data_IF_271231179917
#
_entry.id   IF_271231179917
#
_cell.length_a   1.000
_cell.length_b   1.000
_cell.length_c   1.000
_cell.angle_alpha   90.00
_cell.angle_beta   90.00
_cell.angle_gamma   90.00
#
_symmetry.space_group_name_H-M   'P 1'
#
loop_
_entity.id
_entity.type
_entity.pdbx_description
1 polymer ?
#
# COMPACT_ATOMS: atom_id res chain seq x y z
N UNK A 1 72.84 -2.02 31.76
CA UNK A 1 71.75 -0.29 31.71
C UNK A 1 71.52 -0.25 30.31
N UNK A 2 70.58 -0.29 29.56
CA UNK A 2 69.25 -0.71 29.89
C UNK A 2 68.72 -1.33 28.70
N UNK A 3 67.79 -2.57 29.02
CA UNK A 3 67.44 -3.41 28.13
C UNK A 3 66.64 -2.92 26.95
N UNK A 4 66.59 -3.52 25.66
CA UNK A 4 65.92 -3.39 24.30
C UNK A 4 64.75 -3.51 24.57
N UNK A 5 63.65 -3.48 24.32
CA UNK A 5 62.37 -2.66 24.52
C UNK A 5 61.98 -3.60 22.79
N UNK A 6 61.58 -4.99 22.62
CA UNK A 6 61.52 -5.39 21.88
C UNK A 6 60.19 -5.95 21.97
N UNK A 7 59.11 -4.64 20.97
CA UNK A 7 58.30 -4.42 20.82
C UNK A 7 57.77 -5.54 19.58
N UNK A 8 57.30 -6.59 20.18
CA UNK A 8 56.22 -7.37 18.78
C UNK A 8 55.14 -7.14 18.35
N UNK A 9 55.01 -6.81 17.33
CA UNK A 9 54.00 -6.39 16.53
C UNK A 9 52.92 -7.63 16.68
N UNK A 10 52.05 -7.76 16.99
CA UNK A 10 51.69 -8.85 17.53
C UNK A 10 50.77 -8.86 15.60
N UNK A 11 50.52 -10.06 14.90
CA UNK A 11 50.17 -10.26 13.76
C UNK A 11 49.21 -9.33 13.11
N UNK A 12 50.02 -8.45 12.51
CA UNK A 12 48.48 -8.44 11.59
C UNK A 12 47.96 -9.23 10.45
N UNK A 13 47.38 -10.49 11.39
CA UNK A 13 46.64 -11.60 10.48
C UNK A 13 45.27 -10.49 9.23
N UNK A 14 45.98 -9.92 7.90
CA UNK A 14 45.55 -9.79 7.44
C UNK A 14 44.19 -10.29 6.69
N UNK A 15 42.92 -10.14 6.51
CA UNK A 15 41.96 -10.59 5.81
C UNK A 15 42.31 -11.36 4.47
N UNK A 16 42.36 -12.43 4.51
CA UNK A 16 42.64 -13.02 3.14
C UNK A 16 41.64 -12.91 1.80
N UNK A 17 41.96 -13.26 0.75
CA UNK A 17 41.87 -12.61 -0.70
C UNK A 17 40.66 -13.56 -0.75
N UNK A 18 41.21 -14.45 0.10
CA UNK A 18 40.07 -15.90 -0.20
C UNK A 18 38.51 -15.47 0.65
N UNK A 19 38.60 -15.10 1.82
CA UNK A 19 37.79 -14.26 2.69
C UNK A 19 36.50 -13.77 2.27
N UNK A 20 37.44 -12.66 1.29
CA UNK A 20 36.77 -11.29 0.98
C UNK A 20 35.65 -12.33 -0.80
N UNK A 21 36.31 -13.09 -1.08
CA UNK A 21 35.21 -13.95 -2.18
C UNK A 21 34.70 -14.99 -1.93
N UNK A 22 34.86 -15.67 -0.45
CA UNK A 22 33.56 -16.54 -0.28
C UNK A 22 32.55 -15.49 0.72
N UNK A 23 32.70 -14.14 1.44
CA UNK A 23 31.61 -12.85 1.10
C UNK A 23 30.84 -12.66 0.08
N UNK A 24 31.65 -12.52 -0.80
CA UNK A 24 30.88 -12.06 -2.18
C UNK A 24 30.50 -12.49 -2.69
N UNK A 25 30.50 -13.70 -2.64
CA UNK A 25 29.51 -14.88 -3.20
C UNK A 25 28.90 -15.52 -2.21
N UNK A 26 28.49 -15.27 -0.83
CA UNK A 26 27.28 -15.36 0.01
C UNK A 26 26.64 -14.04 -0.08
N UNK A 27 26.69 -13.16 -0.36
CA UNK A 27 26.00 -11.91 -0.72
C UNK A 27 25.47 -11.79 -1.74
N UNK A 28 26.05 -12.68 -2.83
CA UNK A 28 25.44 -13.01 -4.51
C UNK A 28 24.48 -13.58 -4.27
N UNK A 29 24.49 -14.81 -3.89
CA UNK A 29 23.09 -15.61 -3.15
C UNK A 29 22.41 -14.95 -2.71
N UNK A 30 22.93 -14.38 -2.12
CA UNK A 30 21.31 -13.53 -0.72
C UNK A 30 21.06 -12.72 -1.49
N UNK A 31 21.38 -11.90 -2.08
CA UNK A 31 20.85 -10.72 -3.11
C UNK A 31 19.86 -11.26 -4.29
N UNK A 32 20.27 -12.27 -4.97
CA UNK A 32 19.33 -12.99 -5.90
C UNK A 32 18.55 -13.75 -5.40
N UNK A 33 18.52 -14.19 -4.50
CA UNK A 33 16.91 -14.69 -3.93
C UNK A 33 15.87 -13.40 -2.82
N UNK A 34 17.08 -12.68 -2.48
CA UNK A 34 15.95 -11.34 -1.74
C UNK A 34 15.62 -10.45 -2.10
N UNK A 35 16.18 -9.97 -3.28
CA UNK A 35 15.63 -8.41 -4.26
C UNK A 35 14.16 -9.06 -5.05
N UNK A 36 14.31 -10.15 -5.57
CA UNK A 36 12.62 -10.68 -5.98
C UNK A 36 11.69 -11.01 -4.97
N UNK A 37 12.06 -11.31 -4.32
CA UNK A 37 11.47 -11.23 -2.71
C UNK A 37 10.83 -10.27 -2.36
N UNK A 38 11.80 -9.17 -2.27
CA UNK A 38 11.62 -8.02 -1.68
C UNK A 38 10.45 -6.92 -2.58
N UNK A 39 10.90 -7.15 -3.70
CA UNK A 39 9.82 -6.39 -4.88
C UNK A 39 7.96 -6.85 -4.86
N UNK A 40 8.15 -8.32 -4.60
CA UNK A 40 7.34 -8.92 -4.17
C UNK A 40 6.02 -8.58 -3.22
N UNK A 41 6.97 -8.09 -1.98
CA UNK A 41 6.47 -8.21 -0.64
C UNK A 41 6.34 -6.70 -0.87
N UNK A 42 7.09 -5.59 -1.42
CA UNK A 42 6.22 -4.29 -1.60
C UNK A 42 5.46 -4.13 -2.54
N UNK A 43 4.90 -4.41 -3.37
CA UNK A 43 3.88 -4.89 -4.20
C UNK A 43 2.46 -4.96 -3.56
N UNK A 44 2.99 -6.33 -2.82
CA UNK A 44 2.01 -6.33 -1.79
C UNK A 44 1.22 -5.73 -0.86
N UNK A 45 1.83 -4.82 0.18
CA UNK A 45 1.94 -3.85 1.04
C UNK A 45 1.37 -2.96 -0.04
N UNK A 46 1.65 -2.48 -1.11
CA UNK A 46 0.95 -1.45 -1.81
C UNK A 46 -0.29 -1.80 -1.83
N UNK A 47 -0.84 -3.20 -1.84
CA UNK A 47 -2.03 -3.23 -2.89
C UNK A 47 -3.00 -3.60 -1.69
N UNK A 48 -2.33 -3.80 -0.52
CA UNK A 48 -2.93 -4.01 1.30
C UNK A 48 -3.64 -2.84 1.19
N UNK A 49 -2.42 -1.43 1.30
CA UNK A 49 -2.83 -0.55 1.58
C UNK A 49 -4.31 0.32 0.71
N UNK A 50 -3.98 0.08 -0.50
CA UNK A 50 -5.15 0.49 -1.35
C UNK A 50 -6.33 -0.37 -1.22
N UNK A 51 -6.20 -2.05 -0.81
CA UNK A 51 -7.20 -2.27 -0.28
C UNK A 51 -8.13 -1.74 0.78
N UNK A 52 -7.43 -1.03 2.23
CA UNK A 52 -7.67 -0.51 3.00
C UNK A 52 -8.53 0.80 2.66
N UNK A 53 -8.48 1.87 1.42
CA UNK A 53 -9.19 2.43 1.30
C UNK A 53 -10.54 2.29 0.81
N UNK A 54 -10.33 1.26 -0.01
CA UNK A 54 -11.73 0.67 -0.48
C UNK A 54 -13.11 0.18 0.69
N UNK A 55 -12.37 -0.37 1.64
CA UNK A 55 -12.94 -0.30 3.15
C UNK A 55 -13.58 1.17 3.73
N UNK A 56 -12.88 2.12 3.33
CA UNK A 56 -12.76 3.19 3.91
C UNK A 56 -13.65 3.71 2.99
N UNK A 57 -14.02 4.13 1.57
CA UNK A 57 -15.16 4.40 0.55
C UNK A 57 -16.46 4.01 0.78
N UNK A 58 -16.68 2.47 0.81
CA UNK A 58 -17.71 2.09 1.47
C UNK A 58 -18.42 2.41 3.11
N UNK A 59 -17.63 3.21 3.80
CA UNK A 59 -17.97 3.41 5.07
C UNK A 59 -17.48 4.93 4.87
N UNK A 60 -17.31 5.55 4.19
CA UNK A 60 -17.76 6.79 3.90
C UNK A 60 -19.02 7.23 3.55
N UNK A 61 -19.16 6.25 2.35
CA UNK A 61 -20.84 6.26 1.89
C UNK A 61 -21.80 5.98 2.10
N UNK A 62 -21.70 4.80 3.24
CA UNK A 62 -22.67 4.57 4.74
C UNK A 62 -23.16 5.20 5.97
N UNK A 63 -21.72 6.44 5.88
CA UNK A 63 -21.93 7.14 6.92
C UNK A 63 -22.92 8.02 6.30
N UNK A 64 -22.56 8.87 5.05
CA UNK A 64 -23.04 9.78 3.92
C UNK A 64 -24.80 9.44 3.90
N UNK A 65 -25.01 8.47 3.77
CA UNK A 65 -26.30 7.69 3.50
C UNK A 65 -26.81 8.19 4.64
N UNK A 66 -26.06 7.50 5.98
CA UNK A 66 -27.22 7.42 7.40
C UNK A 66 -27.35 8.99 8.20
N UNK A 67 -26.32 9.71 7.42
CA UNK A 67 -26.99 11.60 7.71
C UNK A 67 -27.67 12.07 6.98
N UNK A 68 -27.54 11.48 5.47
CA UNK A 68 -28.90 11.73 4.90
C UNK A 68 -30.25 11.42 5.08
N UNK A 69 -30.35 10.12 5.72
CA UNK A 69 -32.05 9.86 6.34
C UNK A 69 -32.31 10.69 7.37
N UNK A 70 -31.00 11.04 8.36
CA UNK A 70 -31.39 12.10 9.91
C UNK A 70 -32.18 13.26 9.20
N UNK A 71 -31.12 13.52 7.81
CA UNK A 71 -31.58 15.17 7.48
C UNK A 71 -33.37 15.00 6.85
N UNK A 72 -33.75 13.99 6.47
CA UNK A 72 -35.24 13.50 6.27
C UNK A 72 -35.02 13.35 4.80
N UNK A 73 -34.17 12.89 3.99
CA UNK A 73 -33.98 12.24 2.82
C UNK A 73 -34.93 10.95 2.78
N UNK A 74 -35.31 10.46 1.86
CA UNK A 74 -36.20 9.59 1.84
C UNK A 74 -34.76 8.35 1.08
N UNK A 75 -35.06 7.30 0.96
CA UNK A 75 -34.15 6.28 0.27
C UNK A 75 -34.48 6.20 -0.80
N UNK A 76 -35.63 6.98 -1.37
CA UNK A 76 -35.42 7.46 -3.47
C UNK A 76 -34.66 8.70 -3.70
N UNK A 77 -34.75 9.68 -2.87
CA UNK A 77 -33.93 10.59 -3.08
C UNK A 77 -32.09 10.46 -2.58
N UNK A 78 -32.05 9.63 -2.52
CA UNK A 78 -30.71 9.31 -1.95
C UNK A 78 -29.78 8.12 -3.03
N UNK A 79 -30.34 8.02 -3.76
CA UNK A 79 -30.23 7.20 -5.26
C UNK A 79 -29.88 8.04 -6.64
N UNK A 80 -29.82 9.59 -6.21
CA UNK A 80 -29.43 10.57 -7.08
C UNK A 80 -27.73 10.12 -7.30
N UNK A 81 -27.35 10.44 -8.08
CA UNK A 81 -26.02 10.02 -8.82
C UNK A 81 -24.81 10.84 -8.12
N UNK A 82 -25.22 11.75 -7.68
CA UNK A 82 -24.45 13.05 -6.83
C UNK A 82 -24.36 12.64 -5.08
N UNK A 83 -24.54 11.88 -4.97
CA UNK A 83 -24.03 11.00 -3.50
C UNK A 83 -23.11 10.27 -3.80
N UNK A 84 -23.12 9.26 -5.16
CA UNK A 84 -22.21 8.46 -4.93
C UNK A 84 -21.42 9.11 -5.79
N UNK A 85 -21.11 9.94 -6.57
CA UNK A 85 -20.41 10.49 -7.64
C UNK A 85 -19.68 11.87 -6.77
N UNK A 86 -18.66 11.31 -6.14
CA UNK A 86 -17.69 12.11 -5.55
C UNK A 86 -16.04 11.52 -5.66
N UNK A 87 -15.15 12.28 -5.96
CA UNK A 87 -14.08 11.84 -6.45
C UNK A 87 -13.64 12.00 -4.03
N UNK A 88 -13.03 11.10 -3.75
CA UNK A 88 -12.60 11.56 -2.50
C UNK A 88 -10.91 11.40 -2.34
N UNK A 89 -10.49 12.39 -2.44
CA UNK A 89 -9.10 12.38 -1.52
C UNK A 89 -8.44 11.99 -0.50
N UNK A 90 -7.63 10.95 -0.21
CA UNK A 90 -7.36 10.75 1.03
C UNK A 90 -5.52 10.73 1.06
N UNK A 91 -5.32 11.80 0.45
CA UNK A 91 -3.87 12.10 0.61
C UNK A 91 -3.04 11.39 -0.53
N UNK A 92 -3.02 10.33 -0.76
CA UNK A 92 -2.32 9.28 -1.52
C UNK A 92 -2.68 8.27 -2.19
N UNK A 93 -4.18 8.67 -1.89
CA UNK A 93 -5.04 7.48 -2.78
C UNK A 93 -6.34 8.30 -3.15
N UNK A 94 -6.68 8.06 -4.56
CA UNK A 94 -8.32 9.16 -4.82
C UNK A 94 -9.33 7.48 -5.10
N UNK A 95 -10.45 8.37 -4.25
CA UNK A 95 -11.67 6.73 -4.70
C UNK A 95 -12.72 7.83 -5.46
N UNK A 96 -12.39 7.29 -6.60
CA UNK A 96 -13.50 7.35 -7.94
C UNK A 96 -14.63 6.46 -7.30
N UNK A 97 -16.27 7.15 -7.53
CA UNK A 97 -17.10 6.02 -7.30
C UNK A 97 -18.32 6.68 -8.36
N UNK A 98 -18.82 5.37 -9.28
CA UNK A 98 -19.62 5.76 -10.41
C UNK A 98 -20.80 5.13 -10.16
N UNK A 99 -22.01 5.84 -11.01
CA UNK A 99 -23.23 5.33 -10.77
C UNK A 99 -24.56 4.72 -11.73
N UNK A 100 -23.95 4.49 -12.69
CA UNK A 100 -24.74 3.69 -13.32
C UNK A 100 -26.03 3.21 -13.54
N UNK A 101 -27.04 3.43 -12.53
CA UNK A 101 -28.23 3.40 -12.09
C UNK A 101 -28.29 1.69 -11.14
N UNK A 102 -27.42 0.86 -11.83
CA UNK A 102 -26.75 -0.35 -10.52
C UNK A 102 -25.98 0.05 -9.39
N UNK A 103 -25.87 -1.15 -8.80
CA UNK A 103 -25.04 -0.91 -7.76
C UNK A 103 -23.78 0.00 -7.81
N UNK A 104 -23.79 0.52 -7.28
CA UNK A 104 -22.52 1.84 -7.36
C UNK A 104 -20.87 1.44 -7.29
N UNK A 105 -20.26 1.65 -8.32
CA UNK A 105 -18.94 1.12 -8.17
C UNK A 105 -18.08 2.15 -7.58
N UNK A 106 -17.19 1.66 -7.13
CA UNK A 106 -15.92 2.63 -6.50
C UNK A 106 -14.50 2.05 -7.29
N UNK A 107 -13.69 3.06 -7.29
CA UNK A 107 -12.53 2.61 -7.76
C UNK A 107 -11.95 3.44 -7.06
N UNK A 108 -10.64 2.79 -6.29
CA UNK A 108 -9.68 3.22 -5.63
C UNK A 108 -8.36 3.09 -5.89
N UNK A 109 -7.47 4.50 -6.55
CA UNK A 109 -6.08 4.22 -7.38
C UNK A 109 -5.33 5.04 -6.20
N UNK A 110 -4.20 4.89 -6.45
CA UNK A 110 -3.35 5.43 -6.11
C UNK A 110 -3.00 6.83 -6.70
N UNK A 111 -2.66 7.81 -6.24
CA UNK A 111 -2.36 8.93 -6.52
C UNK A 111 -0.22 8.87 -7.26
N UNK A 112 -0.24 9.43 -8.05
CA UNK A 112 0.60 8.75 -8.78
C UNK A 112 2.25 9.56 -8.59
N UNK A 113 3.19 9.64 -8.19
CA UNK A 113 4.45 9.98 -7.64
C UNK A 113 4.26 10.01 -6.00
N UNK A 114 3.09 9.52 -5.45
CA UNK A 114 2.50 8.81 -4.01
C UNK A 114 3.49 7.76 -3.76
N UNK A 115 2.99 7.72 -2.22
CA UNK A 115 3.29 6.55 -1.65
C UNK A 115 3.49 5.14 -2.05
N UNK A 116 1.95 5.33 -2.17
CA UNK A 116 1.43 4.18 -2.81
C UNK A 116 1.42 3.92 -4.85
N UNK A 117 2.29 4.80 -5.62
CA UNK A 117 2.68 4.88 -6.63
C UNK A 117 3.11 3.51 -6.80
N UNK A 118 2.13 2.87 -8.05
CA UNK A 118 2.48 1.77 -8.79
C UNK A 118 1.80 0.41 -8.16
N UNK A 119 1.21 0.42 -7.21
CA UNK A 119 -0.33 0.13 -6.88
C UNK A 119 -1.25 -0.34 -7.94
N UNK A 120 -2.25 -1.40 -7.49
CA UNK A 120 -3.36 -1.78 -8.72
C UNK A 120 -4.23 -1.44 -7.97
N UNK A 121 -5.05 -0.52 -8.89
CA UNK A 121 -6.37 0.22 -8.44
C UNK A 121 -7.38 -1.47 -7.94
N UNK A 122 -8.03 -0.40 -6.71
CA UNK A 122 -8.98 -1.21 -6.45
C UNK A 122 -10.90 -0.91 -6.84
N UNK A 123 -11.23 -2.13 -7.42
CA UNK A 123 -12.76 -1.53 -7.58
C UNK A 123 -13.25 -3.06 -6.94
N UNK A 124 -14.50 -1.72 -6.43
CA UNK A 124 -15.81 -3.00 -6.01
C UNK A 124 -17.37 -2.03 -5.78
N UNK A 125 -17.89 -2.79 -5.52
CA UNK A 125 -19.22 -2.19 -5.53
C UNK A 125 -19.79 -1.85 -4.27
N UNK A 126 -20.84 -1.22 -3.73
CA UNK A 126 -21.64 -0.49 -2.94
C UNK A 126 -22.78 -0.98 -3.22
N UNK A 127 -23.37 -2.01 -1.95
CA UNK A 127 -24.96 -2.09 -2.44
C UNK A 127 -25.99 -1.05 -2.03
N UNK A 128 -26.78 -0.89 -2.71
CA UNK A 128 -27.62 -0.26 -2.76
C UNK A 128 -28.84 -0.38 -1.38
N UNK A 129 -28.57 0.98 -0.93
CA UNK A 129 -29.85 0.55 0.46
C UNK A 129 -31.04 0.26 0.04
N UNK A 130 -31.71 0.14 0.15
CA UNK A 130 -33.36 -0.18 -0.18
C UNK A 130 -33.48 -1.28 -1.02
N UNK A 131 -32.58 -1.49 -2.27
CA UNK A 131 -33.05 -2.97 -2.60
C UNK A 131 -32.66 -3.80 -2.21
N UNK A 132 -33.74 -5.03 -1.88
CA UNK A 132 -33.79 -5.89 -1.53
C UNK A 132 -32.08 -6.75 -2.32
N UNK A 133 -31.60 -7.60 -1.92
CA UNK A 133 -31.01 -8.47 -2.76
C UNK A 133 -32.08 -9.68 -4.45
#
# INVERSE_FOLDING_TARGET
MLEKWKNKVRGQEGFTLIEIIAVLVILGILAAVAVPKYYDLQQQSLNQALEGGGAEAVAYVNMTFAQAILGGATVADTQVSGFYTKELDLGDMTVDIEDDGGDPTYTVSAVTGGALDGAVDVTGTIDRPGQAP
#
